data_IF_597532425184
#
_entry.id   IF_597532425184
#
_cell.length_a   1.000
_cell.length_b   1.000
_cell.length_c   1.000
_cell.angle_alpha   90.00
_cell.angle_beta   90.00
_cell.angle_gamma   90.00
#
_symmetry.space_group_name_H-M   'P 1'
#
loop_
_entity.id
_entity.type
_entity.pdbx_description
1 polymer ?
#
# COMPACT_ATOMS: atom_id res chain seq x y z
N UNK A 1 -43.17 14.67 -54.15
CA UNK A 1 -43.06 13.58 -54.13
C UNK A 1 -42.57 12.93 -52.97
N UNK A 2 -43.22 11.48 -52.98
CA UNK A 2 -42.81 10.63 -51.55
C UNK A 2 -40.84 10.72 -51.07
N UNK A 3 -40.64 9.87 -50.12
CA UNK A 3 -40.68 9.16 -48.96
C UNK A 3 -40.16 9.71 -47.78
N UNK A 4 -40.16 9.01 -46.67
CA UNK A 4 -40.67 7.64 -45.64
C UNK A 4 -41.41 8.28 -44.19
N UNK A 5 -41.98 7.49 -43.84
CA UNK A 5 -42.00 7.44 -42.20
C UNK A 5 -41.22 6.45 -41.47
N UNK A 6 -40.93 5.91 -39.90
CA UNK A 6 -41.29 7.25 -38.70
C UNK A 6 -40.47 6.52 -37.90
N UNK A 7 -40.49 7.18 -36.33
CA UNK A 7 -40.50 6.61 -34.85
C UNK A 7 -39.08 6.09 -34.36
N UNK A 8 -38.92 7.29 -33.56
CA UNK A 8 -38.50 6.81 -31.76
C UNK A 8 -37.86 8.18 -31.29
N UNK A 9 -38.23 8.88 -30.56
CA UNK A 9 -38.61 8.33 -28.80
C UNK A 9 -37.43 8.23 -28.31
N UNK A 10 -37.03 8.84 -27.52
CA UNK A 10 -36.79 8.46 -25.59
C UNK A 10 -36.67 9.70 -25.52
N UNK A 11 -35.80 9.87 -23.82
CA UNK A 11 -35.76 10.60 -22.98
C UNK A 11 -34.92 11.52 -22.80
N UNK A 12 -35.34 12.44 -21.94
CA UNK A 12 -34.25 13.41 -21.04
C UNK A 12 -33.41 12.71 -19.84
N UNK A 13 -32.32 13.43 -20.07
CA UNK A 13 -31.88 13.75 -18.90
C UNK A 13 -30.63 14.53 -18.72
N UNK A 14 -30.27 15.69 -18.35
CA UNK A 14 -29.81 15.98 -17.04
C UNK A 14 -28.26 16.32 -16.78
N UNK A 15 -28.12 17.19 -16.81
CA UNK A 15 -26.56 18.10 -16.41
C UNK A 15 -26.36 17.03 -14.84
N UNK A 16 -24.99 16.37 -14.97
CA UNK A 16 -25.07 16.35 -13.34
C UNK A 16 -23.51 16.26 -13.38
N UNK A 17 -23.24 17.61 -12.89
CA UNK A 17 -21.87 17.61 -12.42
C UNK A 17 -21.40 17.06 -11.04
N UNK A 18 -20.64 16.06 -11.11
CA UNK A 18 -20.50 15.06 -10.40
C UNK A 18 -19.13 15.50 -8.99
N UNK A 19 -19.99 16.43 -8.17
CA UNK A 19 -19.00 16.98 -7.14
C UNK A 19 -18.77 15.64 -6.27
N UNK A 20 -17.99 15.72 -5.74
CA UNK A 20 -16.99 14.11 -4.42
C UNK A 20 -18.04 14.10 -3.85
N UNK A 21 -18.93 12.69 -4.01
CA UNK A 21 -19.71 12.27 -2.91
C UNK A 21 -19.62 12.30 -1.67
N UNK A 22 -19.96 12.97 -0.77
CA UNK A 22 -19.80 12.84 0.68
C UNK A 22 -20.34 11.49 1.28
N UNK A 23 -21.29 10.85 0.68
CA UNK A 23 -21.81 10.03 1.27
C UNK A 23 -20.76 8.98 1.53
N UNK A 24 -19.65 8.89 0.40
CA UNK A 24 -18.90 7.71 0.66
C UNK A 24 -18.01 7.73 2.07
N UNK A 25 -17.85 8.94 2.68
CA UNK A 25 -17.58 8.94 4.16
C UNK A 25 -18.53 8.81 4.97
N UNK A 26 -19.79 8.82 4.78
CA UNK A 26 -20.93 8.29 5.51
C UNK A 26 -21.50 7.22 6.09
N UNK A 27 -20.83 6.30 5.01
CA UNK A 27 -20.65 4.87 5.29
C UNK A 27 -19.61 4.16 6.26
N UNK A 28 -18.44 5.03 6.76
CA UNK A 28 -17.48 4.26 7.23
C UNK A 28 -18.34 4.90 8.87
N UNK A 29 -19.07 3.49 9.21
CA UNK A 29 -19.37 3.52 10.62
C UNK A 29 -18.17 3.58 11.57
N UNK A 30 -18.58 4.58 12.61
CA UNK A 30 -17.45 5.01 13.45
C UNK A 30 -17.49 3.02 14.53
N UNK A 31 -18.10 2.38 14.51
CA UNK A 31 -18.17 0.85 14.96
C UNK A 31 -17.51 0.00 13.89
N UNK A 32 -16.98 1.08 13.05
CA UNK A 32 -16.54 -0.24 11.72
C UNK A 32 -15.03 0.29 11.46
N UNK A 33 -14.16 1.20 12.58
CA UNK A 33 -12.81 1.40 12.80
C UNK A 33 -12.41 0.25 13.53
N UNK A 34 -12.30 -0.72 13.48
CA UNK A 34 -11.40 -1.58 14.29
C UNK A 34 -10.39 -0.87 15.51
N UNK A 35 -10.63 -1.07 16.64
CA UNK A 35 -9.52 -0.79 17.17
C UNK A 35 -8.34 -1.07 17.31
N UNK A 36 -7.86 -2.09 16.56
CA UNK A 36 -6.69 -3.02 16.29
C UNK A 36 -6.52 -1.56 14.77
N UNK A 37 -6.74 -0.78 13.99
CA UNK A 37 -6.18 -0.14 13.25
C UNK A 37 -6.02 0.73 13.66
N UNK A 38 -5.90 1.49 15.19
CA UNK A 38 -5.60 1.96 15.78
C UNK A 38 -4.13 1.63 16.69
N UNK A 39 -3.89 0.56 17.05
CA UNK A 39 -3.28 -0.36 17.71
C UNK A 39 -2.01 -0.86 16.76
N UNK A 40 -2.11 -0.75 15.44
CA UNK A 40 -0.68 -0.44 14.80
C UNK A 40 -0.13 0.38 14.93
N UNK A 41 1.29 0.13 15.30
CA UNK A 41 2.51 0.82 14.93
C UNK A 41 2.97 1.28 13.62
N UNK A 42 3.31 2.43 13.44
CA UNK A 42 3.96 2.97 12.23
C UNK A 42 5.80 3.01 12.37
N UNK A 43 6.42 2.39 11.69
CA UNK A 43 7.77 3.20 11.39
C UNK A 43 8.13 3.02 10.34
N UNK A 44 9.50 3.88 10.10
CA UNK A 44 9.92 3.70 8.55
C UNK A 44 11.49 3.57 8.57
N UNK A 45 12.40 3.07 7.18
CA UNK A 45 13.43 3.57 6.92
C UNK A 45 13.68 3.54 6.05
N UNK A 46 14.61 4.96 5.82
CA UNK A 46 14.90 5.25 4.47
C UNK A 46 16.66 5.21 3.96
N UNK A 47 16.57 5.52 3.00
CA UNK A 47 17.94 5.19 2.47
C UNK A 47 18.32 6.07 1.20
N UNK A 48 18.32 7.33 1.44
CA UNK A 48 18.56 8.22 0.33
C UNK A 48 17.19 8.43 -0.39
N UNK A 49 16.34 8.54 -1.27
CA UNK A 49 15.28 8.93 -1.67
C UNK A 49 14.13 7.77 -1.53
N UNK A 50 14.94 6.59 -0.83
CA UNK A 50 13.97 4.99 -0.83
C UNK A 50 13.40 5.06 0.63
N UNK A 51 12.59 4.59 0.66
CA UNK A 51 11.69 4.43 1.98
C UNK A 51 11.01 3.39 2.27
N UNK A 52 11.17 2.19 3.49
CA UNK A 52 10.44 1.14 3.87
C UNK A 52 9.70 1.61 4.70
N UNK A 53 8.30 1.47 4.37
CA UNK A 53 6.97 1.83 5.46
C UNK A 53 6.46 0.76 5.92
N UNK A 54 6.40 0.89 7.18
CA UNK A 54 5.74 -0.40 8.50
C UNK A 54 4.57 -0.17 9.14
N UNK A 55 3.09 -1.27 8.84
CA UNK A 55 3.05 -0.99 9.92
C UNK A 55 2.13 -2.59 10.55
N UNK A 56 2.49 -2.41 11.89
CA UNK A 56 2.74 -4.08 12.71
C UNK A 56 1.24 -3.66 14.06
N UNK A 57 0.91 -4.17 13.54
CA UNK A 57 -0.05 -4.67 14.79
C UNK A 57 -0.07 -6.27 15.80
N UNK A 58 0.36 -6.04 16.66
CA UNK A 58 0.27 -7.69 17.80
C UNK A 58 -0.82 -8.13 18.15
N UNK A 59 -2.55 -7.79 17.44
CA UNK A 59 -3.51 -8.61 17.63
C UNK A 59 -4.11 -8.11 16.38
N UNK A 60 -4.55 -9.56 15.21
CA UNK A 60 -3.83 -10.10 15.21
C UNK A 60 -2.48 -9.75 14.74
N UNK A 61 -1.45 -10.91 15.38
CA UNK A 61 -0.05 -10.35 14.83
C UNK A 61 0.14 -10.43 13.37
N UNK A 62 0.48 -9.81 12.78
CA UNK A 62 0.80 -8.71 11.44
C UNK A 62 1.41 -7.87 11.00
N UNK A 63 1.77 -7.59 9.83
CA UNK A 63 2.58 -6.03 9.22
C UNK A 63 2.40 -6.07 8.06
N UNK A 64 1.70 -5.12 7.54
CA UNK A 64 1.50 -4.75 6.30
C UNK A 64 2.62 -3.43 5.96
N UNK A 65 3.38 -3.51 4.83
CA UNK A 65 4.83 -3.04 4.18
C UNK A 65 4.95 -2.41 3.33
N UNK A 66 5.38 -1.35 2.92
CA UNK A 66 5.06 -0.66 1.50
C UNK A 66 6.66 -0.12 1.13
N UNK A 67 6.65 0.21 0.20
CA UNK A 67 8.01 0.10 -0.70
C UNK A 67 8.22 1.55 -1.47
N UNK A 68 8.82 2.59 -0.88
CA UNK A 68 8.59 3.93 -2.01
C UNK A 68 10.12 4.03 -2.40
N UNK A 69 10.35 3.98 -4.22
CA UNK A 69 11.67 5.23 -4.79
C UNK A 69 10.86 6.40 -4.88
N UNK A 70 11.72 7.46 -4.29
CA UNK A 70 11.40 8.82 -4.66
C UNK A 70 10.00 9.42 -4.52
N UNK A 71 8.67 8.80 -3.23
CA UNK A 71 7.49 8.87 -3.12
C UNK A 71 6.67 7.82 -4.15
N UNK A 72 7.34 7.18 -5.16
CA UNK A 72 6.44 6.53 -5.63
C UNK A 72 6.37 5.27 -5.27
N UNK A 73 5.26 4.20 -4.93
CA UNK A 73 5.00 3.16 -4.61
C UNK A 73 5.92 2.21 -5.34
N UNK A 74 6.83 1.25 -5.22
CA UNK A 74 7.07 0.53 -6.22
C UNK A 74 6.76 -1.55 -5.94
N UNK A 75 6.46 -1.23 -4.30
CA UNK A 75 6.30 -2.69 -3.97
C UNK A 75 5.55 -2.57 -2.48
N UNK A 76 5.19 -3.55 -2.18
CA UNK A 76 4.52 -4.04 -0.81
C UNK A 76 3.41 -5.61 -0.43
N UNK A 77 3.48 -5.62 0.73
CA UNK A 77 2.54 -6.51 0.85
C UNK A 77 2.22 -6.85 2.38
N UNK A 78 1.19 -7.11 2.79
CA UNK A 78 1.19 -8.05 4.44
C UNK A 78 1.57 -9.29 4.69
N UNK A 79 1.94 -9.23 5.71
CA UNK A 79 2.41 -10.77 6.50
C UNK A 79 1.77 -10.99 7.43
N UNK A 80 1.21 -12.30 7.61
CA UNK A 80 0.40 -13.07 8.57
C UNK A 80 0.90 -14.12 9.06
N UNK A 81 -0.24 -14.96 9.47
CA UNK A 81 0.00 -16.40 9.68
C UNK A 81 0.39 -17.24 8.52
N UNK A 82 -0.71 -17.35 7.26
CA UNK A 82 -0.84 -17.73 6.32
C UNK A 82 0.49 -17.43 5.22
N UNK A 83 0.84 -16.46 5.13
CA UNK A 83 2.30 -15.47 4.54
C UNK A 83 2.90 -14.87 5.48
N UNK A 84 3.84 -15.71 6.50
CA UNK A 84 4.75 -14.74 7.20
C UNK A 84 6.13 -14.42 6.85
N UNK A 85 6.36 -14.11 5.32
CA UNK A 85 7.44 -13.60 4.60
C UNK A 85 7.23 -13.08 3.27
N UNK A 86 7.67 -12.05 2.68
CA UNK A 86 7.38 -11.78 1.76
C UNK A 86 9.06 -10.93 1.47
N UNK A 87 8.93 -10.89 -0.10
CA UNK A 87 10.43 -10.54 -0.99
C UNK A 87 9.60 -9.49 -2.01
N UNK A 88 9.98 -8.38 -2.12
CA UNK A 88 9.75 -7.65 -3.06
C UNK A 88 10.48 -6.46 -3.49
N UNK A 89 10.37 -5.75 -5.14
CA UNK A 89 11.48 -5.10 -5.33
C UNK A 89 10.95 -4.33 -6.46
N UNK A 90 11.65 -3.64 -7.19
CA UNK A 90 11.73 -2.87 -7.92
C UNK A 90 12.84 -1.33 -8.29
N UNK A 91 12.03 -0.94 -9.21
CA UNK A 91 13.29 0.68 -10.31
C UNK A 91 12.22 1.46 -10.34
N UNK A 92 13.15 2.62 -10.38
CA UNK A 92 12.21 4.31 -11.05
C UNK A 92 14.10 4.67 -11.34
N UNK A 93 13.54 5.04 -12.68
CA UNK A 93 14.78 5.70 -13.54
C UNK A 93 15.77 4.55 -13.79
N UNK A 94 17.08 5.17 -12.71
CA UNK A 94 18.02 4.66 -12.30
C UNK A 94 18.34 3.89 -10.91
N UNK A 95 17.56 4.09 -10.07
CA UNK A 95 17.62 3.49 -8.60
C UNK A 95 16.86 1.93 -8.77
N UNK A 96 17.56 0.88 -8.14
CA UNK A 96 17.05 0.04 -8.18
C UNK A 96 16.78 -0.65 -6.40
N UNK A 97 15.88 -1.30 -5.72
CA UNK A 97 15.62 -1.53 -4.56
C UNK A 97 14.82 -3.11 -4.33
N UNK A 98 15.17 -3.55 -3.12
CA UNK A 98 14.49 -4.81 -2.88
C UNK A 98 14.49 -4.70 -1.20
N UNK A 99 13.38 -5.11 -0.66
CA UNK A 99 13.13 -5.44 0.60
C UNK A 99 12.44 -7.24 0.60
N UNK A 100 13.37 -7.84 1.84
CA UNK A 100 13.50 -9.08 2.56
C UNK A 100 12.44 -9.44 3.82
N UNK A 101 11.48 -9.94 4.13
CA UNK A 101 10.83 -9.73 5.56
C UNK A 101 10.27 -10.81 5.68
N UNK A 102 10.80 -11.01 7.30
CA UNK A 102 9.96 -12.37 7.77
C UNK A 102 9.58 -12.09 9.29
N UNK A 103 7.74 -11.94 9.49
CA UNK A 103 7.54 -12.06 10.37
C UNK A 103 7.14 -13.54 11.64
N UNK A 104 8.13 -13.90 12.38
CA UNK A 104 8.01 -14.62 13.54
C UNK A 104 7.26 -14.21 14.79
N UNK A 105 5.87 -14.52 14.43
CA UNK A 105 4.76 -14.45 15.07
C UNK A 105 4.69 -15.13 16.79
N UNK A 106 5.27 -16.22 16.72
CA UNK A 106 5.74 -16.57 18.64
C UNK A 106 6.91 -15.50 19.20
N UNK A 107 7.39 -14.85 18.20
CA UNK A 107 8.79 -14.29 18.88
C UNK A 107 7.76 -12.51 18.60
N UNK A 108 6.55 -12.37 18.27
CA UNK A 108 5.98 -11.08 18.19
C UNK A 108 7.19 -10.13 17.54
N UNK A 109 7.81 -10.32 16.12
CA UNK A 109 8.44 -9.50 15.88
C UNK A 109 8.95 -9.39 13.99
N UNK A 110 9.01 -8.51 13.09
CA UNK A 110 9.15 -8.23 12.36
C UNK A 110 10.79 -8.13 11.99
N UNK A 111 11.56 -9.39 11.47
CA UNK A 111 12.70 -8.70 10.74
C UNK A 111 12.72 -8.68 9.17
N UNK A 112 13.47 -7.36 8.65
CA UNK A 112 13.36 -7.07 7.75
C UNK A 112 15.19 -6.54 7.29
N UNK A 113 15.33 -6.84 5.87
CA UNK A 113 16.89 -6.79 5.32
C UNK A 113 16.46 -5.79 3.95
N UNK A 114 16.90 -5.02 3.75
CA UNK A 114 16.47 -4.38 2.87
C UNK A 114 17.73 -3.59 1.82
N UNK A 115 17.45 -3.84 0.97
CA UNK A 115 18.82 -3.04 -0.14
C UNK A 115 18.53 -1.53 -1.31
N UNK A 116 19.34 -0.88 -1.16
CA UNK A 116 19.19 -0.20 -2.55
C UNK A 116 20.09 -0.07 -3.26
N UNK A 117 20.36 0.30 -4.51
CA UNK A 117 21.10 0.23 -5.70
C UNK A 117 21.59 1.40 -6.24
N UNK A 118 22.38 2.48 -6.59
CA UNK A 118 22.44 3.32 -7.70
C UNK A 118 23.45 3.39 -8.58
N UNK A 119 23.55 3.58 -9.91
CA UNK A 119 24.64 3.82 -10.54
C UNK A 119 26.03 4.21 -10.15
N UNK A 120 26.31 5.22 -9.52
CA UNK A 120 27.60 5.90 -8.79
C UNK A 120 28.13 5.47 -7.45
N UNK A 121 26.99 5.42 -6.34
CA UNK A 121 27.32 4.99 -5.20
C UNK A 121 27.20 3.12 -5.01
N UNK A 122 26.93 2.75 -5.86
CA UNK A 122 27.07 1.17 -5.40
C UNK A 122 25.39 0.44 -5.41
N UNK A 123 25.97 -0.17 -4.10
CA UNK A 123 25.06 -1.11 -3.44
C UNK A 123 24.70 -0.98 -2.06
N UNK A 124 23.35 -0.23 -1.16
CA UNK A 124 23.72 -0.25 0.76
C UNK A 124 22.63 -1.18 0.83
N UNK A 125 22.94 -2.00 2.11
CA UNK A 125 21.72 -2.83 2.83
C UNK A 125 21.39 -2.28 4.06
N UNK A 126 20.47 -1.89 4.32
CA UNK A 126 20.16 -2.30 6.11
C UNK A 126 19.45 -3.42 6.44
N UNK A 127 19.70 -3.27 7.61
CA UNK A 127 18.08 -4.74 8.07
C UNK A 127 18.27 -4.18 9.82
N UNK A 128 17.33 -4.74 10.17
CA UNK A 128 16.76 -4.30 11.74
C UNK A 128 15.47 -5.70 11.72
N UNK A 129 15.01 -5.27 13.12
CA UNK A 129 13.96 -6.00 13.69
C UNK A 129 12.93 -4.75 14.67
N UNK A 130 11.61 -5.35 13.95
CA UNK A 130 10.19 -4.05 15.00
C UNK A 130 10.08 -4.96 16.01
N UNK A 131 9.50 -4.87 16.87
CA UNK A 131 8.50 -5.68 18.35
C UNK A 131 7.23 -5.02 17.70
N UNK A 132 5.93 -6.22 17.89
CA UNK A 132 4.89 -5.93 17.90
C UNK A 132 3.98 -6.39 19.12
#
# INVERSE_FOLDING_TARGET
>A
MSTVHPLHSTAMRSSQKMGANPDLLAHIRANQLDKDIFSASRHSVAVGPVTLEFRVSANPVSATVELYIANRLIGGGTLNHAHPSAKFGGAVDKLKSEADLTLDIPGKKLDFRFTVCAPVVGCTSRSGTLGL
#
